data_IF_762144908509
#
_entry.id   IF_762144908509
#
_cell.length_a   1.000
_cell.length_b   1.000
_cell.length_c   1.000
_cell.angle_alpha   90.00
_cell.angle_beta   90.00
_cell.angle_gamma   90.00
#
_symmetry.space_group_name_H-M   'P 1'
#
loop_
_entity.id
_entity.type
_entity.pdbx_description
1 polymer ?
#
# COMPACT_ATOMS: atom_id res chain seq x y z
N UNK A 1 -1.89 25.25 6.31
CA UNK A 1 -3.03 24.32 6.83
C UNK A 1 -2.77 23.03 6.86
N UNK A 2 -2.77 22.32 7.93
CA UNK A 2 -2.37 20.89 8.46
C UNK A 2 -3.50 20.32 7.70
N UNK A 3 -3.89 18.54 7.23
CA UNK A 3 -4.77 17.88 7.07
C UNK A 3 -4.48 17.71 8.21
N UNK A 4 -6.13 17.36 9.22
CA UNK A 4 -6.02 16.58 10.54
C UNK A 4 -6.14 15.10 10.09
N UNK A 5 -5.68 14.17 11.13
CA UNK A 5 -5.92 13.09 10.90
C UNK A 5 -7.52 12.41 10.91
N UNK A 6 -7.94 13.25 11.21
CA UNK A 6 -9.89 12.60 11.01
C UNK A 6 -10.38 13.02 9.50
N UNK A 7 -9.26 13.82 8.94
CA UNK A 7 -9.73 14.42 7.86
C UNK A 7 -9.23 13.13 6.77
N UNK A 8 -7.79 12.54 7.33
CA UNK A 8 -7.58 12.03 6.48
C UNK A 8 -7.77 10.49 6.60
N UNK A 9 -8.49 10.37 7.81
CA UNK A 9 -9.22 8.61 7.52
C UNK A 9 -10.66 8.87 6.79
N UNK A 10 -11.15 9.85 7.02
CA UNK A 10 -12.12 9.83 6.20
C UNK A 10 -11.85 10.05 4.48
N UNK A 11 -11.02 10.86 4.19
CA UNK A 11 -10.34 10.52 2.75
C UNK A 11 -10.54 8.91 2.48
N UNK A 12 -9.09 8.04 3.33
CA UNK A 12 -9.04 6.79 3.42
C UNK A 12 -10.56 6.53 3.24
N UNK A 13 -11.73 6.22 4.26
CA UNK A 13 -12.93 5.58 3.91
C UNK A 13 -13.28 5.94 2.56
N UNK A 14 -13.69 7.17 1.88
CA UNK A 14 -13.78 7.67 0.96
C UNK A 14 -13.39 6.95 -0.24
N UNK A 15 -11.94 6.91 -0.12
CA UNK A 15 -11.23 5.77 -1.54
C UNK A 15 -11.22 4.76 -1.51
N UNK A 16 -11.35 3.63 0.08
CA UNK A 16 -11.52 2.52 -0.20
C UNK A 16 -12.90 1.94 -0.99
N UNK A 17 -13.85 2.64 -0.09
CA UNK A 17 -14.99 2.26 -0.56
C UNK A 17 -15.11 2.58 -2.32
N UNK A 18 -14.62 3.33 -3.07
CA UNK A 18 -14.78 3.83 -4.09
C UNK A 18 -14.16 2.86 -5.21
N UNK A 19 -12.86 2.85 -4.81
CA UNK A 19 -12.03 1.60 -4.91
C UNK A 19 -12.69 0.37 -5.13
N UNK A 20 -13.25 -0.48 -3.64
CA UNK A 20 -13.85 -1.37 -4.16
C UNK A 20 -15.44 -1.56 -4.65
N UNK A 21 -15.80 -0.29 -4.86
CA UNK A 21 -17.11 -0.41 -5.49
C UNK A 21 -16.69 -0.48 -7.46
N UNK A 22 -15.58 -0.07 -7.59
CA UNK A 22 -14.90 0.06 -8.70
C UNK A 22 -14.80 -1.41 -9.19
N UNK A 23 -13.87 -1.54 -8.48
CA UNK A 23 -13.24 -3.42 -8.64
C UNK A 23 -14.66 -4.68 -8.93
N UNK A 24 -16.02 -3.97 -8.24
CA UNK A 24 -17.05 -4.98 -8.48
C UNK A 24 -17.63 -4.40 -9.28
N UNK A 25 -17.78 -3.50 -10.16
CA UNK A 25 -18.57 -2.85 -11.25
C UNK A 25 -17.72 -3.40 -12.48
N UNK A 26 -16.11 -3.58 -12.30
CA UNK A 26 -15.17 -4.28 -13.42
C UNK A 26 -15.24 -5.84 -13.46
N UNK A 27 -15.92 -6.04 -12.14
CA UNK A 27 -16.39 -7.86 -12.29
C UNK A 27 -14.52 -8.99 -11.95
N UNK A 28 -14.15 -7.54 -11.52
CA UNK A 28 -12.65 -8.55 -10.42
C UNK A 28 -12.83 -8.65 -9.08
N UNK A 29 -14.43 -8.21 -8.44
CA UNK A 29 -14.11 -8.88 -7.23
C UNK A 29 -15.74 -8.86 -7.18
N UNK A 30 -16.05 -10.12 -6.45
CA UNK A 30 -17.58 -9.98 -6.30
C UNK A 30 -17.92 -8.82 -5.26
N UNK A 31 -19.52 -8.76 -5.35
CA UNK A 31 -20.01 -7.63 -4.36
C UNK A 31 -20.25 -7.77 -3.04
N UNK A 32 -20.26 -9.36 -2.47
CA UNK A 32 -20.75 -9.88 -1.64
C UNK A 32 -19.18 -9.40 -0.70
N UNK A 33 -17.75 -10.36 -1.37
CA UNK A 33 -16.62 -9.96 -0.70
C UNK A 33 -16.40 -8.42 -0.57
N UNK A 34 -16.89 -7.48 -1.64
CA UNK A 34 -16.55 -5.74 -1.33
C UNK A 34 -17.00 -5.66 -0.53
N UNK A 35 -18.23 -5.77 -0.15
CA UNK A 35 -18.77 -5.96 1.40
C UNK A 35 -18.10 -6.22 2.60
N UNK A 36 -17.24 -7.71 2.72
CA UNK A 36 -17.39 -8.35 3.80
C UNK A 36 -15.73 -7.04 3.41
N UNK A 37 -14.62 -6.97 2.36
CA UNK A 37 -13.84 -6.47 2.89
C UNK A 37 -13.97 -4.65 3.07
N UNK A 38 -15.28 -4.16 3.17
CA UNK A 38 -15.76 -2.99 3.86
C UNK A 38 -15.89 -3.11 5.53
N UNK A 39 -16.04 -4.82 6.19
CA UNK A 39 -15.94 -4.51 7.58
C UNK A 39 -14.41 -4.90 8.37
N UNK A 40 -13.30 -5.30 7.18
CA UNK A 40 -12.18 -5.64 7.43
C UNK A 40 -11.86 -4.78 8.53
N UNK A 41 -10.85 -4.78 9.96
CA UNK A 41 -10.81 -4.16 10.97
C UNK A 41 -9.52 -3.33 9.99
N UNK A 42 -8.62 -3.99 9.70
CA UNK A 42 -7.82 -3.46 8.78
C UNK A 42 -8.12 -2.99 7.19
N UNK A 43 -7.81 -1.79 6.87
CA UNK A 43 -8.73 -1.02 5.45
C UNK A 43 -7.80 -1.76 4.42
N UNK A 44 -6.82 -2.59 4.50
CA UNK A 44 -5.63 -2.19 3.34
C UNK A 44 -5.58 -1.15 2.63
N UNK A 45 -5.70 -0.22 3.60
CA UNK A 45 -5.89 1.41 2.77
C UNK A 45 -4.53 2.10 3.52
N UNK A 46 -3.87 3.28 3.33
CA UNK A 46 -3.17 3.67 4.10
C UNK A 46 -2.70 4.82 3.52
N UNK A 47 -3.16 6.04 4.06
CA UNK A 47 -2.79 7.59 3.54
C UNK A 47 -1.88 8.53 4.51
N UNK A 48 -0.62 8.52 3.39
CA UNK A 48 0.38 9.24 4.03
C UNK A 48 -0.01 10.72 3.77
N UNK A 49 -0.36 11.64 4.64
CA UNK A 49 -0.47 13.01 4.28
C UNK A 49 0.62 14.16 5.32
N UNK A 50 1.95 13.20 5.35
CA UNK A 50 2.92 14.36 5.77
C UNK A 50 3.80 15.35 4.63
N UNK A 51 3.43 14.24 3.51
CA UNK A 51 3.82 15.09 2.06
C UNK A 51 3.22 16.00 1.77
N UNK A 52 3.49 17.25 1.59
CA UNK A 52 3.08 18.64 1.10
C UNK A 52 3.19 18.82 0.17
N UNK A 53 2.82 18.93 -1.24
CA UNK A 53 3.70 19.80 -2.58
C UNK A 53 2.53 20.94 -2.62
N UNK A 54 2.51 22.12 -2.62
CA UNK A 54 2.51 23.69 -2.84
C UNK A 54 1.91 24.29 -3.69
N UNK A 55 0.61 24.63 -4.11
CA UNK A 55 0.52 24.41 -5.76
C UNK A 55 1.35 25.21 -6.91
N UNK A 56 2.15 26.25 -6.04
CA UNK A 56 3.77 26.92 -6.77
C UNK A 56 4.94 26.00 -6.63
N UNK A 57 4.76 25.30 -5.91
CA UNK A 57 5.90 24.17 -5.90
C UNK A 57 6.58 23.42 -6.84
N UNK A 58 7.11 24.25 -8.00
CA UNK A 58 7.20 23.69 -9.16
C UNK A 58 7.84 22.34 -9.17
N UNK A 59 9.27 22.30 -8.21
CA UNK A 59 10.57 21.32 -8.11
C UNK A 59 9.28 19.96 -7.12
N UNK A 60 8.37 20.21 -6.50
CA UNK A 60 8.18 19.49 -5.60
C UNK A 60 6.74 18.82 -6.71
N UNK A 61 6.24 19.44 -7.86
CA UNK A 61 5.42 18.80 -8.68
C UNK A 61 6.14 17.95 -9.54
N UNK A 62 7.37 18.07 -10.05
CA UNK A 62 8.26 17.25 -10.70
C UNK A 62 8.84 16.12 -9.89
N UNK A 63 8.90 15.96 -8.73
CA UNK A 63 9.50 15.36 -7.95
C UNK A 63 8.22 13.76 -7.78
N UNK A 64 6.52 14.60 -7.83
CA UNK A 64 5.89 13.54 -7.78
C UNK A 64 5.70 12.79 -8.92
N UNK A 65 5.59 13.76 -10.29
CA UNK A 65 5.74 13.34 -12.01
C UNK A 65 6.90 12.57 -12.16
N UNK A 66 7.77 12.43 -11.45
CA UNK A 66 8.91 11.05 -11.67
C UNK A 66 8.62 9.88 -11.01
N UNK A 67 8.30 10.37 -10.10
CA UNK A 67 7.55 9.06 -8.88
C UNK A 67 6.57 8.30 -9.51
N UNK A 68 5.85 8.85 -10.16
CA UNK A 68 4.56 8.39 -10.75
C UNK A 68 4.85 8.36 -12.58
N UNK A 69 5.99 8.03 -12.63
CA UNK A 69 7.06 7.48 -14.48
C UNK A 69 7.39 6.52 -13.88
N UNK A 70 8.16 6.41 -12.50
CA UNK A 70 8.93 5.34 -11.70
C UNK A 70 7.81 4.32 -12.24
N UNK A 71 8.54 3.18 -12.48
CA UNK A 71 7.98 1.57 -12.71
C UNK A 71 8.30 1.23 -11.33
N UNK A 72 6.96 0.69 -10.73
CA UNK A 72 7.21 0.16 -9.54
C UNK A 72 7.49 -1.16 -9.58
N UNK A 73 8.98 -1.44 -9.56
CA UNK A 73 9.64 -2.37 -9.57
C UNK A 73 10.11 -3.28 -10.47
N UNK A 74 11.20 -4.05 -10.87
CA UNK A 74 11.77 -4.48 -11.96
C UNK A 74 10.68 -5.93 -11.94
N UNK A 75 9.46 -5.93 -12.03
CA UNK A 75 8.90 -7.36 -12.18
C UNK A 75 8.09 -7.21 -13.48
N UNK A 76 7.91 -5.86 -13.97
CA UNK A 76 7.73 -5.12 -15.35
C UNK A 76 8.65 -5.40 -16.70
N UNK A 77 9.57 -6.90 -16.79
CA UNK A 77 9.81 -7.53 -18.54
C UNK A 77 9.36 -8.96 -18.46
N UNK A 78 8.91 -9.57 -17.53
CA UNK A 78 8.39 -10.71 -17.82
C UNK A 78 7.12 -10.92 -18.14
N UNK A 79 6.81 -11.03 -19.72
CA UNK A 79 6.04 -11.70 -20.37
C UNK A 79 6.90 -12.66 -21.18
N UNK A 80 7.48 -13.42 -20.34
CA UNK A 80 8.03 -14.96 -20.57
C UNK A 80 7.94 -16.04 -19.81
N UNK A 81 6.59 -16.57 -19.97
CA UNK A 81 5.64 -17.94 -19.11
C UNK A 81 7.01 -19.38 -19.78
N UNK A 82 7.65 -19.22 -19.34
CA UNK A 82 8.22 -20.66 -19.34
C UNK A 82 7.63 -21.37 -17.67
N UNK A 83 7.08 -22.07 -17.96
CA UNK A 83 6.74 -23.14 -16.75
C UNK A 83 7.80 -23.30 -15.84
N UNK A 84 8.38 -22.98 -14.87
CA UNK A 84 8.51 -23.44 -13.77
C UNK A 84 8.63 -22.44 -12.32
N UNK A 85 7.63 -23.22 -11.22
CA UNK A 85 7.25 -22.54 -10.15
C UNK A 85 8.97 -21.93 -9.52
N UNK A 86 8.84 -21.10 -9.24
CA UNK A 86 9.88 -20.41 -8.17
C UNK A 86 9.28 -18.69 -7.62
N UNK A 87 9.55 -19.09 -6.52
CA UNK A 87 8.79 -18.03 -5.22
C UNK A 87 9.48 -16.75 -5.88
N UNK A 88 8.45 -15.34 -5.67
CA UNK A 88 9.24 -14.02 -5.90
C UNK A 88 10.06 -14.02 -4.62
N UNK A 89 11.24 -13.17 -4.50
CA UNK A 89 11.71 -13.35 -3.76
C UNK A 89 11.96 -11.66 -3.41
N UNK A 90 10.98 -11.07 -3.03
CA UNK A 90 11.23 -9.48 -3.18
C UNK A 90 13.01 -9.15 -1.91
N UNK A 91 13.84 -9.00 -2.39
CA UNK A 91 14.79 -8.86 -1.70
C UNK A 91 14.95 -7.04 -1.28
N UNK A 92 14.40 -6.70 0.05
CA UNK A 92 14.94 -5.85 0.16
C UNK A 92 16.38 -5.16 -0.13
N UNK A 93 16.50 -4.04 -0.55
CA UNK A 93 17.98 -3.27 -0.64
C UNK A 93 18.17 -2.61 0.90
N UNK A 94 17.63 -2.96 1.65
CA UNK A 94 18.33 -2.45 2.96
C UNK A 94 18.91 -3.38 3.90
N UNK A 95 20.35 -4.04 3.28
CA UNK A 95 21.10 -5.11 3.67
C UNK A 95 22.23 -4.81 3.40
N UNK A 96 22.38 -3.85 3.81
CA UNK A 96 23.99 -3.35 4.13
C UNK A 96 24.83 -3.46 5.27
N UNK A 97 25.14 -5.03 5.74
CA UNK A 97 25.73 -5.80 6.59
C UNK A 97 25.14 -5.86 8.63
N UNK A 98 24.22 -6.90 8.07
CA UNK A 98 23.96 -7.63 9.80
C UNK A 98 23.65 -9.19 8.98
N UNK A 99 24.42 -10.00 10.27
CA UNK A 99 23.81 -11.54 10.15
C UNK A 99 22.75 -12.00 9.97
N UNK A 100 22.46 -13.33 9.63
CA UNK A 100 21.66 -14.55 9.59
C UNK A 100 20.77 -14.18 10.49
N UNK A 101 19.18 -13.01 10.47
CA UNK A 101 17.95 -13.67 10.81
C UNK A 101 17.64 -14.87 11.60
N UNK A 102 17.54 -14.99 12.88
CA UNK A 102 16.89 -16.29 13.69
C UNK A 102 15.39 -15.69 13.36
N UNK A 103 14.60 -16.54 12.98
CA UNK A 103 13.23 -16.57 13.06
C UNK A 103 11.71 -15.42 13.67
N UNK A 104 11.48 -14.45 13.66
CA UNK A 104 10.19 -14.02 13.76
C UNK A 104 9.20 -14.86 14.95
N UNK A 105 9.39 -15.52 15.82
CA UNK A 105 8.32 -15.77 16.58
C UNK A 105 7.67 -14.11 16.68
N UNK A 106 5.92 -14.05 16.21
CA UNK A 106 5.31 -13.29 16.58
C UNK A 106 5.03 -13.45 18.35
N UNK A 107 5.16 -12.70 18.82
CA UNK A 107 4.81 -12.69 20.15
C UNK A 107 3.61 -11.56 20.26
N UNK A 108 2.15 -11.49 20.01
CA UNK A 108 1.39 -10.35 20.54
C UNK A 108 1.22 -10.69 22.07
N UNK A 109 1.67 -9.37 22.84
CA UNK A 109 1.34 -9.11 23.98
C UNK A 109 0.83 -7.90 24.04
N UNK A 110 -0.63 -7.75 23.83
CA UNK A 110 -1.58 -6.13 24.26
C UNK A 110 -1.59 -6.43 26.07
N UNK A 111 -0.74 -5.61 26.86
CA UNK A 111 -0.74 -5.41 28.17
C UNK A 111 -1.80 -4.41 28.28
N UNK A 112 -3.09 -5.21 28.27
CA UNK A 112 -3.80 -4.44 29.46
C UNK A 112 -3.48 -4.73 30.69
N UNK A 113 -3.68 -3.60 31.67
CA UNK A 113 -3.46 -3.14 33.37
C UNK A 113 -4.22 -1.90 33.51
N UNK A 114 -5.39 -1.94 34.52
CA UNK A 114 -5.91 -1.03 34.74
C UNK A 114 -5.15 -0.32 36.18
#
# INVERSE_FOLDING_TARGET
MALTPETVATIEAQVRRRVLRWFSRHGLLDPEDARDMLAWDNSGFSLDASVRIAGHDRPGLERLLRYCARPPSPLSASNRSTRSGSSIACRSPNATGAPRCPSPRWSSSITSSP
#
